data_IF_773216542021
#
_entry.id   IF_773216542021
#
_cell.length_a   1.000
_cell.length_b   1.000
_cell.length_c   1.000
_cell.angle_alpha   90.00
_cell.angle_beta   90.00
_cell.angle_gamma   90.00
#
_symmetry.space_group_name_H-M   'P 1'
#
loop_
_entity.id
_entity.type
_entity.pdbx_description
1 polymer ?
#
# COMPACT_ATOMS: atom_id res chain seq x y z
N UNK A 1 -35.42 -19.66 -51.86
CA UNK A 1 -35.59 -18.25 -50.89
C UNK A 1 -35.02 -18.26 -49.48
N UNK A 2 -33.69 -17.61 -49.07
CA UNK A 2 -33.01 -16.91 -47.73
C UNK A 2 -34.14 -16.36 -46.43
N UNK A 3 -34.41 -17.36 -45.33
CA UNK A 3 -34.64 -16.27 -44.16
C UNK A 3 -33.80 -16.72 -43.11
N UNK A 4 -32.36 -17.07 -42.50
CA UNK A 4 -32.54 -16.03 -41.50
C UNK A 4 -32.61 -16.66 -40.07
N UNK A 5 -31.79 -16.86 -39.48
CA UNK A 5 -30.77 -16.34 -38.00
C UNK A 5 -32.08 -15.93 -36.59
N UNK A 6 -31.63 -16.50 -35.86
CA UNK A 6 -30.85 -15.91 -35.20
C UNK A 6 -30.94 -17.22 -33.63
N UNK A 7 -29.59 -17.59 -33.41
CA UNK A 7 -28.74 -17.68 -31.83
C UNK A 7 -28.86 -16.93 -31.09
N UNK A 8 -29.84 -16.69 -30.15
CA UNK A 8 -29.72 -15.95 -29.15
C UNK A 8 -28.66 -16.28 -28.12
N UNK A 9 -27.25 -16.13 -28.34
CA UNK A 9 -26.20 -15.84 -27.55
C UNK A 9 -26.02 -14.97 -26.42
N UNK A 10 -26.92 -14.55 -25.54
CA UNK A 10 -27.15 -13.55 -24.64
C UNK A 10 -25.60 -13.98 -23.18
N UNK A 11 -24.52 -13.32 -24.23
CA UNK A 11 -23.63 -13.67 -23.61
C UNK A 11 -23.59 -12.68 -22.28
N UNK A 12 -23.68 -13.12 -21.19
CA UNK A 12 -23.46 -12.25 -19.91
C UNK A 12 -22.29 -11.96 -19.89
N UNK A 13 -21.99 -10.86 -20.03
CA UNK A 13 -20.36 -10.08 -19.58
C UNK A 13 -20.56 -9.72 -18.46
N UNK A 14 -20.43 -10.91 -17.40
CA UNK A 14 -20.13 -10.53 -15.98
C UNK A 14 -18.83 -9.32 -15.86
N UNK A 15 -19.37 -8.47 -15.21
CA UNK A 15 -18.17 -7.26 -15.14
C UNK A 15 -17.48 -7.80 -13.67
N UNK A 16 -16.76 -8.68 -13.77
CA UNK A 16 -15.89 -8.77 -12.65
C UNK A 16 -14.85 -8.07 -12.67
N UNK A 17 -14.97 -7.25 -11.87
CA UNK A 17 -13.80 -5.90 -11.31
C UNK A 17 -12.52 -6.96 -10.70
N UNK A 18 -11.69 -6.77 -11.80
CA UNK A 18 -10.45 -7.56 -11.45
C UNK A 18 -9.66 -6.96 -10.52
N UNK A 19 -9.85 -7.19 -9.27
CA UNK A 19 -9.16 -7.04 -8.27
C UNK A 19 -7.33 -7.51 -9.10
N UNK A 20 -6.10 -6.67 -8.29
CA UNK A 20 -4.58 -7.46 -8.63
C UNK A 20 -3.85 -7.52 -7.48
N UNK A 21 -3.13 -8.03 -7.37
CA UNK A 21 -2.10 -7.73 -6.54
C UNK A 21 -0.91 -7.76 -7.17
N UNK A 22 -0.11 -6.74 -6.52
CA UNK A 22 1.70 -6.69 -6.74
C UNK A 22 2.54 -6.27 -5.82
N UNK A 23 3.69 -7.11 -5.87
CA UNK A 23 4.70 -7.13 -4.95
C UNK A 23 5.48 -5.92 -4.62
N UNK A 24 5.30 -5.36 -3.44
CA UNK A 24 6.56 -3.94 -2.83
C UNK A 24 7.63 -4.61 -2.59
N UNK A 25 8.69 -3.82 -2.81
CA UNK A 25 9.77 -4.09 -2.17
C UNK A 25 10.66 -2.93 -1.72
N UNK A 26 11.07 -2.38 -0.73
CA UNK A 26 11.57 -1.69 0.05
C UNK A 26 13.44 -1.42 -0.38
N UNK A 27 13.91 -0.18 -0.69
CA UNK A 27 14.78 0.08 -1.54
C UNK A 27 15.55 1.66 -1.13
N UNK A 28 16.63 1.68 -0.77
CA UNK A 28 17.43 3.41 -0.78
C UNK A 28 17.78 3.77 -2.19
N UNK A 29 16.98 4.84 -1.52
CA UNK A 29 17.28 5.79 -3.16
C UNK A 29 17.82 6.89 -2.76
N UNK A 30 19.23 7.45 -2.69
CA UNK A 30 19.39 8.52 -2.38
C UNK A 30 19.59 8.94 -0.79
N UNK A 31 20.21 7.45 -0.07
CA UNK A 31 20.10 7.18 1.18
C UNK A 31 18.74 7.56 1.91
N UNK A 32 18.14 7.24 1.45
CA UNK A 32 16.41 7.38 1.79
C UNK A 32 15.48 5.99 1.78
N UNK A 33 14.55 5.76 2.57
CA UNK A 33 13.95 4.33 2.22
C UNK A 33 12.72 5.09 1.50
N UNK A 34 12.67 4.11 0.13
CA UNK A 34 11.76 3.84 -0.73
C UNK A 34 11.07 2.77 -0.61
N UNK A 35 9.79 2.50 -1.30
CA UNK A 35 8.84 1.43 -1.83
C UNK A 35 8.70 1.62 -3.22
N UNK A 36 8.87 0.50 -4.10
CA UNK A 36 8.33 0.21 -5.24
C UNK A 36 7.99 -0.72 -6.09
N UNK A 37 7.25 -1.19 -6.82
CA UNK A 37 7.07 -2.07 -7.48
C UNK A 37 7.87 -3.08 -7.62
N UNK A 38 8.03 -4.11 -7.47
CA UNK A 38 9.15 -5.58 -7.42
C UNK A 38 9.03 -5.29 -9.02
N UNK A 39 10.12 -5.04 -9.60
CA UNK A 39 10.05 -5.46 -11.16
C UNK A 39 10.12 -7.19 -11.46
N UNK A 40 10.19 -8.27 -10.52
CA UNK A 40 9.22 -9.71 -10.89
C UNK A 40 8.24 -9.38 -10.76
N UNK A 41 7.22 -8.80 -9.86
CA UNK A 41 5.44 -9.19 -10.02
C UNK A 41 5.35 -9.02 -11.30
N UNK A 42 3.82 -9.81 -11.20
CA UNK A 42 3.34 -10.66 -12.67
C UNK A 42 2.11 -9.29 -12.63
N UNK A 43 2.00 -8.50 -11.83
CA UNK A 43 1.70 -6.92 -11.91
C UNK A 43 2.00 -6.07 -11.52
N UNK A 44 1.51 -4.51 -12.45
CA UNK A 44 2.42 -3.21 -11.97
C UNK A 44 1.47 -2.53 -11.26
N UNK A 45 1.80 -1.03 -10.79
CA UNK A 45 0.82 -0.30 -10.34
C UNK A 45 2.04 1.11 -10.45
N UNK A 46 1.57 1.94 -11.09
CA UNK A 46 1.99 3.51 -11.75
C UNK A 46 2.20 4.38 -10.38
N UNK A 47 0.63 4.51 -9.17
CA UNK A 47 0.66 5.37 -8.23
C UNK A 47 0.04 4.13 -6.78
N UNK A 48 0.07 5.02 -5.92
CA UNK A 48 -0.72 4.56 -4.91
C UNK A 48 -1.70 5.80 -3.90
N UNK A 49 -3.01 5.40 -3.06
CA UNK A 49 -3.86 5.82 -2.84
C UNK A 49 -3.28 5.94 -1.05
N UNK A 50 -3.40 4.41 -0.72
CA UNK A 50 -2.50 4.28 0.56
C UNK A 50 -1.49 3.84 1.19
N UNK A 51 -0.78 4.10 1.99
CA UNK A 51 0.49 3.33 2.25
C UNK A 51 0.27 2.89 3.97
N UNK A 52 0.85 1.68 4.14
CA UNK A 52 0.32 1.37 5.72
C UNK A 52 1.86 0.94 5.68
N UNK A 53 2.37 1.17 6.96
CA UNK A 53 3.55 0.76 7.54
C UNK A 53 3.38 -0.24 9.20
N UNK A 54 3.57 -1.02 9.15
CA UNK A 54 3.34 -2.06 10.62
C UNK A 54 4.21 -3.06 11.20
N UNK A 55 4.30 -3.53 12.21
CA UNK A 55 4.95 -4.44 12.59
C UNK A 55 4.01 -5.49 13.38
N UNK A 56 3.94 -6.59 13.18
CA UNK A 56 3.22 -8.14 14.01
C UNK A 56 4.52 -8.40 15.26
N UNK A 57 5.99 -7.54 14.91
CA UNK A 57 6.56 -7.87 16.25
C UNK A 57 6.42 -7.30 18.02
N UNK A 58 6.72 -7.41 18.59
CA UNK A 58 6.81 -6.36 19.95
C UNK A 58 6.81 -5.22 19.80
N UNK A 59 7.72 -4.68 18.77
CA UNK A 59 8.06 -3.41 18.55
C UNK A 59 7.05 -2.51 18.61
N UNK A 60 6.85 -1.32 18.91
CA UNK A 60 6.22 -0.41 18.99
C UNK A 60 6.56 1.03 19.36
N UNK A 61 5.87 1.61 18.46
CA UNK A 61 5.66 3.10 18.10
C UNK A 61 5.30 4.25 19.53
N UNK A 62 6.08 4.94 19.41
CA UNK A 62 5.71 6.35 20.64
C UNK A 62 4.31 7.13 19.56
N UNK A 63 3.15 7.43 20.24
CA UNK A 63 2.49 7.72 19.28
C UNK A 63 2.46 9.61 19.70
N UNK A 64 2.18 10.39 18.68
CA UNK A 64 1.84 11.34 18.67
C UNK A 64 0.55 12.19 18.85
N UNK A 65 0.26 13.37 19.21
CA UNK A 65 -1.35 13.72 19.21
C UNK A 65 -2.05 13.75 18.67
N UNK A 66 -1.44 14.25 17.02
CA UNK A 66 -2.11 13.77 15.94
C UNK A 66 -2.39 11.86 15.44
N UNK A 67 -2.22 11.05 16.03
CA UNK A 67 -1.87 9.93 15.64
C UNK A 67 -3.49 9.36 16.24
N UNK A 68 -3.76 8.49 15.74
CA UNK A 68 -4.73 7.33 16.22
C UNK A 68 -3.92 6.25 16.76
N UNK A 69 -4.10 6.33 18.58
CA UNK A 69 -3.09 5.27 19.09
C UNK A 69 -3.62 4.24 18.91
N UNK A 70 -5.15 3.60 18.69
CA UNK A 70 -5.39 2.02 18.44
C UNK A 70 -4.46 1.60 17.86
N UNK A 71 -4.39 2.60 16.10
CA UNK A 71 -3.55 1.81 15.01
C UNK A 71 -1.86 1.83 15.47
N UNK A 72 -1.09 2.95 16.41
CA UNK A 72 -0.18 2.62 17.42
C UNK A 72 -0.45 1.76 17.99
N UNK A 73 -0.89 1.75 18.45
CA UNK A 73 -1.01 0.08 19.84
C UNK A 73 -0.70 -1.07 18.91
N UNK A 74 -1.34 -0.90 17.80
CA UNK A 74 -1.39 -2.40 16.89
C UNK A 74 -0.26 -2.82 16.24
N UNK A 75 1.08 -1.50 16.32
CA UNK A 75 1.93 -1.93 15.46
C UNK A 75 2.13 -1.24 14.08
N UNK A 76 1.37 0.46 13.70
CA UNK A 76 1.36 0.89 13.11
C UNK A 76 2.60 2.27 13.32
N UNK A 77 3.61 2.02 12.07
CA UNK A 77 4.59 3.03 12.20
C UNK A 77 4.12 3.93 10.85
N UNK A 78 3.17 3.83 10.19
CA UNK A 78 2.92 5.00 9.07
C UNK A 78 1.92 4.60 8.72
N UNK A 79 0.78 5.37 8.75
CA UNK A 79 -1.02 5.16 8.57
C UNK A 79 -1.57 6.25 7.53
N UNK A 80 -1.52 6.02 6.58
CA UNK A 80 -2.23 6.93 4.85
C UNK A 80 -2.85 6.86 4.49
N UNK A 81 -4.03 7.27 4.27
CA UNK A 81 -5.03 7.08 3.05
C UNK A 81 -5.62 8.26 2.74
N UNK A 82 -5.57 8.01 1.60
CA UNK A 82 -6.69 9.62 0.22
C UNK A 82 -7.75 8.64 0.07
N UNK A 83 -8.48 9.81 -0.81
CA UNK A 83 -9.59 9.16 -1.25
C UNK A 83 -9.78 8.30 -2.36
N UNK A 84 -10.93 7.95 -2.63
CA UNK A 84 -10.28 6.54 -3.53
C UNK A 84 -10.78 6.48 -4.88
N UNK A 85 -10.73 7.84 -5.59
CA UNK A 85 -10.76 8.38 -6.69
C UNK A 85 -9.87 8.95 -7.14
N UNK A 86 -8.67 9.17 -6.33
CA UNK A 86 -7.55 10.28 -7.00
C UNK A 86 -6.02 8.95 -6.48
N UNK A 87 -5.49 8.78 -7.23
CA UNK A 87 -4.31 8.24 -7.87
C UNK A 87 -3.05 9.34 -8.19
N UNK A 88 -2.66 9.90 -7.11
CA UNK A 88 -1.94 10.78 -7.15
C UNK A 88 0.28 10.65 -7.12
N UNK A 89 0.04 9.51 -6.08
CA UNK A 89 1.53 9.61 -5.72
C UNK A 89 2.20 8.78 -6.62
N UNK A 90 2.38 9.05 -7.23
CA UNK A 90 3.61 7.59 -7.91
C UNK A 90 4.77 7.02 -7.50
N UNK A 91 5.18 6.20 -8.16
CA UNK A 91 6.16 4.67 -7.27
C UNK A 91 7.56 6.06 -8.03
N UNK A 92 8.58 6.14 -6.58
CA UNK A 92 8.90 5.58 -5.68
C UNK A 92 7.97 6.44 -4.58
N UNK A 93 7.90 5.67 -3.56
CA UNK A 93 7.05 6.37 -2.34
C UNK A 93 7.84 6.13 -1.52
N UNK A 94 8.59 7.48 -1.41
CA UNK A 94 9.54 7.71 0.06
C UNK A 94 8.96 7.31 1.35
N UNK A 95 9.64 6.92 2.27
CA UNK A 95 9.04 6.54 3.58
C UNK A 95 9.12 8.06 4.19
N UNK A 96 7.01 8.29 4.78
CA UNK A 96 7.24 9.35 5.61
C UNK A 96 6.71 10.67 4.73
N UNK A 97 6.65 10.54 3.42
CA UNK A 97 6.70 11.59 2.44
C UNK A 97 5.16 11.48 2.37
N UNK A 98 4.69 13.25 2.29
CA UNK A 98 3.16 13.25 2.23
C UNK A 98 2.33 12.79 0.79
N UNK A 99 1.41 12.14 1.13
CA UNK A 99 0.39 12.28 0.09
C UNK A 99 -0.18 13.53 -0.72
N UNK A 100 -0.10 13.18 -1.91
CA UNK A 100 -1.25 14.24 -2.39
C UNK A 100 -2.81 13.38 -2.46
N UNK A 101 -3.24 14.62 -2.38
CA UNK A 101 -4.97 14.20 -2.32
C UNK A 101 -6.29 14.36 -1.29
N UNK A 102 -6.92 14.30 -1.28
CA UNK A 102 -7.85 14.45 -0.54
C UNK A 102 -7.85 13.20 0.76
N UNK A 103 -7.79 13.53 1.59
CA UNK A 103 -7.75 12.74 2.90
C UNK A 103 -8.81 11.61 2.96
N UNK A 104 -8.58 10.52 3.04
CA UNK A 104 -10.27 9.15 2.77
C UNK A 104 -10.77 9.59 4.12
N UNK A 105 -12.17 10.15 4.40
CA UNK A 105 -13.12 10.29 5.01
C UNK A 105 -13.87 8.33 5.64
N UNK A 106 -13.23 8.23 7.06
CA UNK A 106 -14.11 6.53 6.96
C UNK A 106 -15.68 7.23 6.90
N UNK A 107 -16.80 6.26 7.24
CA UNK A 107 -18.06 6.50 7.32
C UNK A 107 -18.97 7.04 8.38
N UNK A 108 -17.73 6.93 9.76
CA UNK A 108 -18.25 7.80 10.48
C UNK A 108 -17.18 9.20 10.87
N UNK A 109 -17.15 9.80 9.71
CA UNK A 109 -16.28 11.06 9.68
C UNK A 109 -14.75 11.06 10.51
N UNK A 110 -14.29 9.94 10.97
CA UNK A 110 -12.79 10.14 11.13
C UNK A 110 -12.01 10.45 10.15
N UNK A 111 -10.64 10.62 10.40
CA UNK A 111 -9.41 10.72 9.70
C UNK A 111 -8.67 9.96 10.63
N UNK A 112 -8.94 8.60 10.81
CA UNK A 112 -7.45 7.81 11.82
C UNK A 112 -6.20 7.64 11.07
N UNK A 113 -4.87 8.03 11.33
CA UNK A 113 -3.63 7.91 10.73
C UNK A 113 -2.85 7.76 11.58
N UNK A 114 -1.55 7.94 11.18
CA UNK A 114 -0.47 7.68 11.95
C UNK A 114 0.74 8.28 11.36
N UNK A 115 1.26 9.41 11.93
CA UNK A 115 2.61 10.21 11.25
C UNK A 115 3.88 9.10 11.06
N UNK A 116 4.40 9.38 10.26
CA UNK A 116 5.60 8.46 10.30
C UNK A 116 6.63 8.21 11.56
N UNK A 117 6.87 7.43 12.29
CA UNK A 117 7.71 6.69 13.27
C UNK A 117 8.82 6.57 13.02
N UNK A 118 9.99 6.78 13.69
CA UNK A 118 11.40 6.18 13.38
C UNK A 118 11.11 4.66 13.63
N UNK A 119 11.57 4.29 12.41
CA UNK A 119 11.91 2.39 12.03
C UNK A 119 13.34 2.18 13.00
N UNK A 120 12.81 0.83 13.38
CA UNK A 120 13.99 0.38 14.20
C UNK A 120 14.77 -0.62 13.50
N UNK A 121 16.41 -0.67 14.12
CA UNK A 121 17.29 -1.77 13.51
C UNK A 121 16.68 -2.94 13.59
N UNK A 122 16.36 -3.90 12.58
CA UNK A 122 16.52 -5.44 13.25
C UNK A 122 15.14 -5.72 13.17
N UNK A 123 13.70 -5.24 13.24
CA UNK A 123 12.12 -5.45 13.20
C UNK A 123 12.09 -5.70 11.47
N UNK A 124 10.93 -6.55 11.62
CA UNK A 124 10.65 -7.10 10.19
C UNK A 124 9.12 -5.78 10.66
N UNK A 125 9.12 -5.20 9.10
CA UNK A 125 8.17 -3.97 8.92
C UNK A 125 7.04 -4.56 7.82
N UNK A 126 5.98 -4.80 7.67
CA UNK A 126 5.04 -5.07 6.59
C UNK A 126 4.46 -3.59 6.00
N UNK A 127 4.66 -3.68 4.69
CA UNK A 127 4.01 -2.37 3.68
C UNK A 127 3.10 -3.11 3.12
N UNK A 128 2.04 -2.04 3.04
CA UNK A 128 0.69 -2.84 2.48
C UNK A 128 0.12 -1.19 1.62
N UNK A 129 -0.16 -1.39 0.06
CA UNK A 129 -0.30 -0.45 -0.41
C UNK A 129 -1.85 -0.26 -1.15
N UNK A 130 -2.80 0.50 -1.41
CA UNK A 130 -3.52 0.45 -2.06
C UNK A 130 -3.34 1.32 -3.59
N UNK A 131 -3.50 0.58 -4.68
CA UNK A 131 -3.14 1.38 -5.95
C UNK A 131 -4.73 2.35 -6.96
N UNK A 132 -4.03 2.11 -8.23
CA UNK A 132 -5.02 2.86 -9.24
C UNK A 132 -6.42 1.06 -9.09
N UNK A 133 -7.33 1.66 -10.10
CA UNK A 133 -8.07 0.95 -9.86
C UNK A 133 -8.77 -0.06 -8.49
N UNK A 134 -8.50 -1.68 -8.70
CA UNK A 134 -8.23 -2.38 -7.04
C UNK A 134 -6.97 -3.26 -7.14
N UNK A 135 -6.34 -2.18 -6.78
CA UNK A 135 -4.61 -2.47 -6.93
C UNK A 135 -4.47 -3.14 -5.50
N UNK A 136 -3.81 -4.05 -4.65
CA UNK A 136 -3.54 -4.10 -3.44
C UNK A 136 -1.69 -4.25 -3.52
N UNK A 137 -0.98 -3.32 -3.10
CA UNK A 137 0.40 -3.87 -2.70
C UNK A 137 1.21 -4.29 -2.15
N UNK A 138 1.83 -5.03 -1.51
CA UNK A 138 2.40 -5.39 -0.20
C UNK A 138 3.81 -5.89 0.04
N UNK A 139 4.56 -6.09 0.16
CA UNK A 139 6.03 -6.36 0.96
C UNK A 139 6.46 -6.46 2.72
N UNK A 140 7.54 -7.20 2.76
CA UNK A 140 8.08 -6.96 3.74
C UNK A 140 9.82 -6.63 3.95
N UNK A 141 9.98 -6.20 5.09
CA UNK A 141 11.35 -5.59 4.61
C UNK A 141 12.29 -5.11 6.63
N UNK A 142 13.65 -5.14 6.28
CA UNK A 142 14.07 -5.15 7.40
C UNK A 142 15.24 -3.87 7.35
N UNK A 143 15.43 -2.90 8.00
CA UNK A 143 16.62 -2.31 8.38
C UNK A 143 17.46 -3.05 9.05
N UNK A 144 18.78 -3.51 8.51
CA UNK A 144 19.90 -3.92 8.88
C UNK A 144 20.83 -2.93 9.60
N UNK A 145 21.89 -3.38 10.74
CA UNK A 145 23.02 -2.32 11.27
C UNK A 145 23.68 -1.47 10.46
N UNK A 146 24.00 -1.30 9.04
CA UNK A 146 24.63 -1.31 8.32
C UNK A 146 23.68 -0.43 7.56
N UNK A 147 22.56 0.18 7.62
CA UNK A 147 21.36 1.18 7.13
C UNK A 147 21.43 0.26 5.82
N UNK A 148 21.71 -0.81 5.68
CA UNK A 148 20.80 -1.87 4.57
C UNK A 148 19.64 -1.96 4.44
N UNK A 149 18.72 -2.34 3.83
CA UNK A 149 17.45 -2.79 3.82
C UNK A 149 17.32 -4.30 2.85
N UNK A 150 16.29 -5.16 3.52
CA UNK A 150 16.55 -6.79 3.59
C UNK A 150 15.08 -6.76 3.16
N UNK A 151 14.88 -7.49 1.73
CA UNK A 151 13.27 -7.56 1.64
C UNK A 151 13.60 -9.43 2.33
N UNK A 152 12.48 -9.54 2.59
CA UNK A 152 11.75 -10.59 3.17
C UNK A 152 10.78 -11.13 2.23
N UNK A 153 11.22 -12.73 1.75
CA UNK A 153 10.41 -12.83 0.64
C UNK A 153 8.81 -13.32 1.51
N UNK A 154 7.46 -13.43 1.18
CA UNK A 154 6.45 -13.56 1.33
C UNK A 154 6.19 -15.06 1.42
N UNK A 155 6.22 -15.60 2.75
CA UNK A 155 5.69 -17.28 2.52
C UNK A 155 4.24 -17.47 1.78
#
# INVERSE_FOLDING_TARGET
>A
MMLRILCSIVAALSVGGCSYVYDVVAVIVDGRLAFIVDPKSQSGADCIRSIHVSTGESARATPVPSDDRQLVANGAFWWKDTAVDECLNPFPVFYGAPLKGKPFVYKDGLHGGVEPKPLLTGVIYDVDMSGSGSGYGGGRFRILPNNRVENIPKD
#
